data_IF_184222593436
#
_entry.id   IF_184222593436
#
_cell.length_a   1.000
_cell.length_b   1.000
_cell.length_c   1.000
_cell.angle_alpha   90.00
_cell.angle_beta   90.00
_cell.angle_gamma   90.00
#
_symmetry.space_group_name_H-M   'P 1'
#
loop_
_entity.id
_entity.type
_entity.pdbx_description
1 polymer ?
#
# COMPACT_ATOMS: atom_id res chain seq x y z
N UNK A 1 -10.75 -4.98 -16.04
CA UNK A 1 -10.85 -4.65 -14.57
C UNK A 1 -12.08 -5.65 -13.75
N UNK A 2 -10.95 -6.67 -13.06
CA UNK A 2 -11.65 -7.98 -12.75
C UNK A 2 -12.80 -8.70 -13.69
N UNK A 3 -11.88 -8.54 -14.94
CA UNK A 3 -13.02 -9.34 -15.95
C UNK A 3 -12.63 -11.08 -15.85
N UNK A 4 -11.37 -10.85 -16.27
CA UNK A 4 -10.53 -12.10 -16.35
C UNK A 4 -9.90 -12.84 -14.86
N UNK A 5 -9.70 -14.24 -14.88
CA UNK A 5 -9.32 -14.51 -13.61
C UNK A 5 -9.82 -16.46 -13.64
N UNK A 6 -8.58 -17.02 -12.81
CA UNK A 6 -9.17 -18.43 -12.83
C UNK A 6 -10.09 -18.29 -11.81
N UNK A 7 -11.15 -20.07 -12.15
CA UNK A 7 -11.54 -20.50 -10.92
C UNK A 7 -11.23 -21.53 -10.28
N UNK A 8 -11.44 -20.95 -9.08
CA UNK A 8 -10.68 -21.55 -7.89
C UNK A 8 -11.23 -22.61 -7.37
N UNK A 9 -12.55 -22.30 -7.11
CA UNK A 9 -13.72 -23.06 -7.06
C UNK A 9 -13.96 -24.63 -7.07
N UNK A 10 -13.53 -24.76 -8.39
CA UNK A 10 -13.23 -26.08 -8.80
C UNK A 10 -12.03 -27.03 -8.53
N UNK A 11 -10.92 -26.41 -7.45
CA UNK A 11 -10.05 -26.79 -6.91
C UNK A 11 -10.32 -27.91 -5.95
N UNK A 12 -9.84 -29.12 -5.44
CA UNK A 12 -9.74 -29.86 -4.10
C UNK A 12 -9.58 -29.46 -3.10
N UNK A 13 -8.22 -28.16 -3.57
CA UNK A 13 -8.23 -27.40 -1.56
C UNK A 13 -8.84 -26.29 -1.57
N UNK A 14 -9.53 -25.62 -2.27
CA UNK A 14 -10.35 -24.96 -2.15
C UNK A 14 -12.01 -25.68 -1.33
N UNK A 15 -12.39 -26.92 -2.31
CA UNK A 15 -13.07 -27.40 -1.58
C UNK A 15 -13.00 -28.42 -0.34
N UNK A 16 -11.79 -28.18 -0.08
CA UNK A 16 -11.34 -28.83 1.51
C UNK A 16 -11.26 -27.97 2.71
N UNK A 17 -10.99 -27.01 2.24
CA UNK A 17 -11.08 -25.86 2.90
C UNK A 17 -12.16 -25.19 4.04
N UNK A 18 -11.38 -24.93 5.30
CA UNK A 18 -12.74 -24.64 6.33
C UNK A 18 -12.95 -23.27 6.08
N UNK A 19 -11.80 -22.04 5.67
CA UNK A 19 -12.35 -21.21 5.34
C UNK A 19 -11.37 -20.14 4.24
N UNK A 20 -11.48 -19.26 3.63
CA UNK A 20 -11.37 -18.62 2.65
C UNK A 20 -10.18 -17.84 2.60
N UNK A 21 -9.78 -17.52 2.87
CA UNK A 21 -8.52 -15.72 3.04
C UNK A 21 -8.15 -15.34 2.03
N UNK A 22 -8.56 -14.84 1.74
CA UNK A 22 -8.41 -13.19 0.23
C UNK A 22 -7.33 -12.48 1.03
N UNK A 23 -6.53 -12.26 -0.44
CA UNK A 23 -5.84 -10.88 -0.24
C UNK A 23 -5.94 -10.43 -1.16
N UNK A 24 -4.87 -10.07 -2.15
CA UNK A 24 -5.00 -9.28 -3.28
C UNK A 24 -5.24 -9.92 -4.58
N UNK A 25 -6.47 -9.77 -5.04
CA UNK A 25 -6.94 -10.90 -5.99
C UNK A 25 -6.99 -9.60 -7.38
N UNK A 26 -6.93 -8.83 -7.76
CA UNK A 26 -6.60 -8.00 -8.83
C UNK A 26 -5.63 -8.56 -9.78
N UNK A 27 -5.34 -8.14 -10.98
CA UNK A 27 -4.50 -8.28 -12.10
C UNK A 27 -4.41 -9.79 -12.73
N UNK A 28 -5.81 -9.97 -13.00
CA UNK A 28 -6.92 -11.28 -13.25
C UNK A 28 -6.81 -12.55 -13.11
N UNK A 29 -6.03 -12.41 -11.51
CA UNK A 29 -6.14 -13.55 -10.73
C UNK A 29 -7.52 -14.03 -10.55
N UNK A 30 -8.51 -13.24 -10.12
CA UNK A 30 -10.23 -13.44 -9.68
C UNK A 30 -10.69 -12.52 -10.62
N UNK A 31 -12.02 -12.75 -11.33
CA UNK A 31 -12.52 -11.74 -11.65
C UNK A 31 -13.98 -11.81 -10.83
N UNK A 32 -14.90 -10.77 -10.91
CA UNK A 32 -15.88 -10.38 -9.88
C UNK A 32 -16.97 -11.38 -10.25
N UNK A 33 -16.55 -12.20 -10.75
CA UNK A 33 -17.59 -13.42 -11.36
C UNK A 33 -16.96 -15.03 -10.55
N UNK A 34 -15.88 -14.61 -11.04
CA UNK A 34 -15.07 -15.88 -10.02
C UNK A 34 -15.28 -15.38 -8.22
N UNK A 35 -14.95 -14.70 -7.72
CA UNK A 35 -15.54 -13.61 -6.68
C UNK A 35 -16.81 -14.10 -6.00
N UNK A 36 -18.23 -13.93 -7.08
CA UNK A 36 -19.43 -14.45 -7.03
C UNK A 36 -19.62 -15.80 -6.38
N UNK A 37 -18.71 -16.79 -6.76
CA UNK A 37 -18.82 -18.26 -6.96
C UNK A 37 -18.14 -18.39 -5.56
N UNK A 38 -16.64 -17.76 -5.03
CA UNK A 38 -16.40 -18.30 -3.43
C UNK A 38 -17.63 -17.36 -2.67
N UNK A 39 -18.21 -16.05 -2.92
CA UNK A 39 -19.28 -15.62 -1.66
C UNK A 39 -20.71 -16.60 -1.84
N UNK A 40 -20.88 -17.17 -2.72
CA UNK A 40 -21.95 -18.28 -2.77
C UNK A 40 -21.40 -19.78 -2.32
N UNK A 41 -20.40 -19.92 -2.00
CA UNK A 41 -19.74 -21.52 -1.47
C UNK A 41 -20.01 -21.84 -0.33
N UNK A 42 -21.18 -20.06 0.47
CA UNK A 42 -21.39 -20.86 1.82
C UNK A 42 -19.68 -20.67 3.03
N UNK A 43 -18.94 -20.50 2.52
CA UNK A 43 -17.53 -21.19 3.47
C UNK A 43 -17.05 -19.51 4.28
N UNK A 44 -16.48 -19.26 5.63
CA UNK A 44 -16.45 -18.00 6.15
C UNK A 44 -15.18 -17.55 5.26
N UNK A 45 -15.72 -16.31 5.08
CA UNK A 45 -14.58 -15.91 4.36
C UNK A 45 -13.36 -14.29 5.06
N UNK A 46 -12.73 -14.43 5.01
CA UNK A 46 -11.56 -13.41 5.80
C UNK A 46 -10.88 -12.95 4.47
N UNK A 47 -10.84 -11.18 4.42
CA UNK A 47 -10.29 -10.99 2.94
C UNK A 47 -9.41 -9.47 3.98
N UNK A 48 -7.84 -9.96 3.88
CA UNK A 48 -7.38 -8.85 4.18
C UNK A 48 -6.80 -7.80 2.80
N UNK A 49 -7.30 -6.66 3.55
CA UNK A 49 -7.24 -5.44 2.57
C UNK A 49 -5.70 -4.53 2.45
N UNK A 50 -5.02 -4.75 1.59
CA UNK A 50 -3.30 -4.19 0.99
C UNK A 50 -3.52 -2.75 1.18
N UNK A 51 -4.66 -2.83 0.31
CA UNK A 51 -5.76 -1.52 -0.40
C UNK A 51 -6.75 -0.95 -0.26
N UNK A 52 -7.30 0.38 -0.47
CA UNK A 52 -8.70 0.59 -0.78
C UNK A 52 -9.54 0.08 -1.91
N UNK A 53 -8.76 -1.07 -2.87
CA UNK A 53 -9.93 -1.77 -4.00
C UNK A 53 -11.48 -2.30 -3.07
N UNK A 54 -11.04 -3.19 -2.33
CA UNK A 54 -12.63 -4.07 -1.67
C UNK A 54 -13.68 -2.99 -1.30
N UNK A 55 -12.92 -1.72 -0.74
CA UNK A 55 -14.02 -0.84 -0.16
C UNK A 55 -14.13 0.50 -1.58
N UNK A 56 -13.76 0.34 -2.85
CA UNK A 56 -13.68 1.11 -3.63
C UNK A 56 -14.50 0.88 -4.97
N UNK A 57 -15.12 1.83 -5.78
CA UNK A 57 -15.51 1.10 -7.20
C UNK A 57 -14.13 0.48 -8.29
N UNK A 58 -13.67 1.15 -8.29
CA UNK A 58 -12.33 0.70 -9.35
C UNK A 58 -10.64 0.98 -8.60
N UNK A 59 -10.27 1.87 -7.79
CA UNK A 59 -9.20 2.40 -7.40
C UNK A 59 -8.36 2.02 -6.10
N UNK A 60 -7.49 1.93 -5.94
CA UNK A 60 -6.77 1.25 -4.64
C UNK A 60 -6.50 1.95 -3.98
N UNK A 61 -6.37 3.47 -4.13
CA UNK A 61 -6.02 4.35 -3.36
C UNK A 61 -7.10 5.80 -3.84
N UNK A 62 -8.22 6.51 -3.10
CA UNK A 62 -8.60 7.54 -3.45
C UNK A 62 -8.82 8.62 -3.33
N UNK A 63 -7.01 8.43 -2.24
CA UNK A 63 -6.55 10.24 -2.54
C UNK A 63 -7.71 11.36 -1.80
N UNK A 64 -8.57 11.95 -2.54
CA UNK A 64 -9.15 13.26 -1.40
C UNK A 64 -10.28 13.01 -2.50
N UNK A 65 -10.93 11.82 -2.79
CA UNK A 65 -12.07 11.37 -3.24
C UNK A 65 -12.74 10.69 -1.87
N UNK A 66 -13.66 11.17 -1.78
CA UNK A 66 -14.56 10.31 -0.98
C UNK A 66 -15.81 9.72 -1.19
N UNK A 67 -16.04 9.60 -2.41
CA UNK A 67 -17.15 8.85 -3.46
C UNK A 67 -17.54 7.46 -2.52
N UNK A 68 -16.48 6.67 -2.54
CA UNK A 68 -16.42 5.75 -1.99
C UNK A 68 -17.78 5.18 -0.07
N UNK A 69 -18.03 6.75 -0.05
CA UNK A 69 -18.42 6.28 1.14
C UNK A 69 -20.12 6.46 1.51
N UNK A 70 -20.76 6.90 -0.02
CA UNK A 70 -21.79 6.47 -0.82
C UNK A 70 -21.73 5.52 -1.90
N UNK A 71 -21.61 6.36 -2.97
CA UNK A 71 -21.53 5.62 -3.97
C UNK A 71 -20.51 6.00 -5.12
N UNK A 72 -19.77 5.42 -5.96
CA UNK A 72 -18.58 6.07 -6.73
C UNK A 72 -19.17 6.14 -7.99
N UNK A 73 -19.21 7.42 -8.31
CA UNK A 73 -19.33 7.79 -9.90
C UNK A 73 -18.48 9.17 -10.03
N UNK A 74 -18.31 10.06 -11.47
CA UNK A 74 -17.74 10.62 -11.56
C UNK A 74 -16.19 10.67 -10.97
N UNK A 75 -15.50 9.75 -11.53
CA UNK A 75 -14.51 9.34 -10.98
C UNK A 75 -13.42 10.39 -11.27
N UNK A 76 -12.83 10.92 -10.38
CA UNK A 76 -11.65 11.97 -10.85
C UNK A 76 -10.41 10.85 -11.56
N UNK A 77 -10.44 9.84 -11.46
CA UNK A 77 -9.15 9.14 -12.05
C UNK A 77 -9.21 8.98 -13.23
N UNK A 78 -10.55 8.64 -13.96
CA UNK A 78 -11.39 8.05 -15.17
C UNK A 78 -10.70 9.31 -15.83
N UNK A 79 -10.61 9.07 -17.78
CA UNK A 79 -10.31 10.33 -18.86
C UNK A 79 -11.96 10.96 -18.63
N UNK A 80 -11.35 12.53 -18.33
CA UNK A 80 -12.60 13.65 -18.37
C UNK A 80 -13.38 13.88 -17.32
N UNK A 81 -12.88 12.94 -16.05
CA UNK A 81 -13.47 12.92 -14.79
C UNK A 81 -14.48 12.17 -14.75
N UNK A 82 -14.50 11.01 -15.67
CA UNK A 82 -15.77 10.48 -15.35
C UNK A 82 -17.06 10.44 -15.71
N UNK A 83 -18.59 10.23 -15.36
CA UNK A 83 -20.07 10.38 -15.21
C UNK A 83 -20.27 9.79 -14.07
N UNK A 84 -22.05 9.97 -14.12
CA UNK A 84 -22.74 9.19 -13.24
C UNK A 84 -23.02 7.56 -13.41
N UNK A 85 -22.51 7.06 -14.45
CA UNK A 85 -22.56 6.15 -14.94
C UNK A 85 -21.05 5.30 -15.63
N UNK A 86 -20.08 5.58 -14.97
CA UNK A 86 -18.71 5.47 -15.77
C UNK A 86 -18.46 4.01 -14.93
N UNK A 87 -17.33 3.70 -14.90
CA UNK A 87 -16.91 2.56 -14.60
C UNK A 87 -16.99 2.45 -13.04
N UNK A 88 -16.29 3.21 -12.52
CA UNK A 88 -16.31 3.12 -11.10
C UNK A 88 -17.92 2.85 -10.48
N UNK A 89 -18.45 3.67 -11.18
CA UNK A 89 -20.02 3.57 -10.66
C UNK A 89 -20.69 2.11 -10.58
N UNK A 90 -20.27 1.45 -12.38
CA UNK A 90 -21.09 0.35 -12.49
C UNK A 90 -20.28 -1.20 -11.78
N UNK A 91 -18.69 -0.84 -11.21
CA UNK A 91 -18.12 -1.77 -10.39
C UNK A 91 -18.67 -1.69 -9.18
N UNK A 92 -18.73 -0.32 -8.21
CA UNK A 92 -19.25 -0.04 -7.45
C UNK A 92 -21.04 -0.85 -7.34
N UNK A 93 -21.32 -0.40 -7.90
CA UNK A 93 -22.38 -1.17 -7.66
C UNK A 93 -22.74 -2.62 -7.60
N UNK A 94 -21.85 -3.51 -8.96
CA UNK A 94 -21.56 -4.75 -8.60
C UNK A 94 -20.98 -5.70 -7.54
N UNK A 95 -19.72 -4.28 -7.22
CA UNK A 95 -19.40 -5.31 -5.59
C UNK A 95 -20.69 -4.91 -4.47
N UNK A 96 -21.45 -4.06 -4.60
CA UNK A 96 -22.34 -3.51 -3.89
C UNK A 96 -23.24 -5.28 -3.56
N UNK A 97 -23.72 -5.64 -4.33
CA UNK A 97 -24.73 -6.66 -4.69
C UNK A 97 -24.18 -8.10 -4.45
N UNK A 98 -22.61 -8.08 -5.02
CA UNK A 98 -21.55 -9.52 -4.41
C UNK A 98 -21.30 -9.24 -2.97
N UNK A 99 -21.27 -8.44 -2.20
CA UNK A 99 -20.72 -8.81 -0.87
C UNK A 99 -22.28 -8.77 -0.07
N UNK A 100 -23.77 -8.65 -0.45
CA UNK A 100 -24.71 -9.49 -0.17
C UNK A 100 -24.77 -10.61 0.32
N UNK A 101 -24.14 -11.60 -0.78
CA UNK A 101 -24.43 -13.11 -1.12
C UNK A 101 -23.77 -13.55 0.78
N UNK A 102 -23.10 -13.26 1.08
CA UNK A 102 -22.05 -13.56 2.49
C UNK A 102 -21.83 -12.34 3.23
N UNK A 103 -21.34 -12.72 4.69
CA UNK A 103 -21.04 -11.97 5.45
C UNK A 103 -19.39 -12.12 5.37
N UNK A 104 -18.42 -11.13 5.23
CA UNK A 104 -17.17 -11.10 5.00
C UNK A 104 -16.59 -10.21 6.42
N UNK A 105 -15.16 -10.60 6.56
CA UNK A 105 -14.91 -10.34 7.96
C UNK A 105 -13.58 -9.41 6.65
N UNK A 106 -13.89 -8.10 6.60
CA UNK A 106 -12.36 -7.89 6.38
C UNK A 106 -11.44 -7.19 7.26
N UNK A 107 -10.29 -7.54 7.14
CA UNK A 107 -8.63 -7.03 7.92
C UNK A 107 -8.32 -6.15 7.10
N UNK A 108 -7.86 -5.25 7.70
CA UNK A 108 -6.96 -3.99 7.28
C UNK A 108 -5.51 -3.54 7.41
N UNK A 109 -4.76 -3.75 6.91
CA UNK A 109 -3.15 -3.81 7.61
C UNK A 109 -2.77 -2.53 8.50
N UNK A 110 -3.35 -1.82 8.74
CA UNK A 110 -3.76 -0.25 8.92
C UNK A 110 -4.55 -0.01 9.93
N UNK A 111 -4.50 0.76 10.93
CA UNK A 111 -6.10 1.75 11.43
C UNK A 111 -6.70 2.83 10.84
N UNK A 112 -5.41 3.43 9.90
CA UNK A 112 -5.93 4.38 8.95
C UNK A 112 -6.39 3.59 7.54
N UNK A 113 -6.49 2.50 7.52
CA UNK A 113 -7.75 1.39 6.18
C UNK A 113 -8.40 0.81 6.96
N UNK A 114 -8.47 0.68 8.39
CA UNK A 114 -9.59 0.42 8.73
C UNK A 114 -11.10 1.30 8.51
N UNK A 115 -9.96 2.78 9.55
CA UNK A 115 -11.19 4.00 9.21
C UNK A 115 -11.84 4.53 7.76
N UNK A 116 -10.80 4.37 6.94
CA UNK A 116 -11.13 4.05 5.41
C UNK A 116 -12.41 3.01 5.10
N UNK A 117 -12.14 2.01 5.00
CA UNK A 117 -12.74 0.97 4.96
C UNK A 117 -14.28 1.04 5.73
N UNK A 118 -14.42 0.80 7.08
CA UNK A 118 -15.56 1.29 7.89
C UNK A 118 -16.62 2.52 7.57
N UNK A 119 -15.89 3.41 6.71
CA UNK A 119 -16.52 4.47 5.92
C UNK A 119 -16.99 4.20 4.42
N UNK A 120 -16.85 3.40 4.15
CA UNK A 120 -17.07 2.82 2.84
C UNK A 120 -18.90 2.01 2.63
N UNK A 121 -19.85 2.56 1.97
CA UNK A 121 -21.03 2.43 2.14
C UNK A 121 -20.60 0.72 0.84
N UNK A 122 -19.61 -0.04 0.59
CA UNK A 122 -19.80 -1.26 0.43
C UNK A 122 -19.23 -1.94 1.43
N UNK A 123 -19.09 -1.79 2.60
CA UNK A 123 -18.70 -2.28 3.43
C UNK A 123 -19.60 -2.69 4.84
N UNK A 124 -20.70 -1.68 4.79
CA UNK A 124 -21.76 -1.55 5.48
C UNK A 124 -22.69 -3.15 6.12
N UNK A 125 -22.35 -3.24 7.32
CA UNK A 125 -22.51 -4.42 7.62
C UNK A 125 -21.76 -5.68 7.47
N UNK A 126 -20.62 -5.90 6.75
CA UNK A 126 -19.75 -6.68 7.41
C UNK A 126 -18.57 -6.05 8.48
N UNK A 127 -18.08 -7.31 9.00
CA UNK A 127 -16.90 -6.74 10.25
C UNK A 127 -15.97 -6.37 9.08
N UNK A 128 -15.07 -5.25 9.86
CA UNK A 128 -14.04 -4.10 9.55
C UNK A 128 -13.14 -4.42 11.10
N UNK A 129 -11.89 -4.96 11.12
CA UNK A 129 -10.87 -4.69 11.67
C UNK A 129 -9.69 -4.94 11.22
N UNK A 130 -8.51 -4.00 12.29
CA UNK A 130 -6.92 -4.12 11.72
C UNK A 130 -5.97 -4.81 12.75
N UNK A 131 -5.51 -5.72 11.45
CA UNK A 131 -4.07 -6.33 12.04
C UNK A 131 -3.10 -6.35 11.40
N UNK A 132 -1.94 -5.56 11.99
CA UNK A 132 -1.06 -4.88 11.26
C UNK A 132 -0.35 -6.24 10.55
N UNK A 133 0.58 -5.69 9.37
CA UNK A 133 1.39 -6.79 9.24
C UNK A 133 2.47 -7.21 9.82
N UNK A 134 2.49 -8.50 10.02
CA UNK A 134 3.56 -9.01 10.60
C UNK A 134 5.05 -9.06 9.90
N UNK A 135 6.07 -8.51 11.08
CA UNK A 135 7.30 -8.52 10.56
C UNK A 135 8.20 -9.20 11.52
N UNK A 136 9.10 -10.02 11.38
CA UNK A 136 10.02 -11.15 11.84
C UNK A 136 11.10 -10.19 12.87
N UNK A 137 10.58 -10.12 13.91
CA UNK A 137 11.48 -8.77 15.30
C UNK A 137 12.73 -10.09 15.42
N UNK A 138 12.88 -11.56 14.85
CA UNK A 138 14.19 -11.58 14.92
C UNK A 138 14.90 -11.51 14.51
N UNK A 139 14.91 -10.87 13.11
CA UNK A 139 15.65 -10.16 11.82
C UNK A 139 15.62 -8.74 12.14
N UNK A 140 14.12 -8.51 12.08
CA UNK A 140 13.97 -7.20 11.95
C UNK A 140 14.45 -5.94 13.53
N UNK A 141 15.70 -5.87 14.14
CA UNK A 141 15.49 -5.54 15.58
C UNK A 141 17.22 -4.83 15.08
N UNK A 142 16.94 -3.91 16.65
CA UNK A 142 18.41 -2.81 16.65
C UNK A 142 19.38 -3.38 16.15
N UNK A 143 20.73 -2.84 15.33
CA UNK A 143 21.61 -3.82 15.13
C UNK A 143 22.70 -2.43 15.53
N UNK A 144 24.12 -2.79 15.62
CA UNK A 144 25.18 -1.79 15.71
C UNK A 144 25.76 -0.96 14.44
N UNK A 145 25.35 0.86 15.19
CA UNK A 145 25.28 1.75 14.25
C UNK A 145 26.92 1.46 13.61
N UNK A 146 27.92 1.76 14.04
CA UNK A 146 29.18 1.53 13.24
C UNK A 146 29.18 0.91 12.28
N UNK A 147 28.67 -0.49 12.66
CA UNK A 147 29.12 -1.95 11.65
C UNK A 147 27.75 -1.62 10.40
N UNK A 148 26.99 -1.16 10.42
CA UNK A 148 25.92 -0.44 9.90
C UNK A 148 26.37 0.62 8.87
N UNK A 149 26.89 1.50 9.31
CA UNK A 149 27.47 2.67 8.55
C UNK A 149 28.63 2.28 8.23
N UNK A 150 29.52 1.39 8.79
CA UNK A 150 30.91 0.98 7.73
C UNK A 150 30.62 -0.37 6.37
N UNK A 151 29.47 -0.87 6.48
CA UNK A 151 28.49 -1.76 5.41
C UNK A 151 28.26 -0.83 4.21
N UNK A 152 27.46 -0.06 4.74
CA UNK A 152 26.77 1.25 3.56
C UNK A 152 28.24 2.18 3.47
N UNK A 153 29.31 2.17 3.91
CA UNK A 153 30.00 3.04 3.80
C UNK A 153 29.70 4.80 4.02
N UNK A 154 28.67 4.74 4.94
CA UNK A 154 28.34 5.76 5.34
C UNK A 154 29.11 6.07 6.18
N UNK A 155 29.28 7.93 6.34
CA UNK A 155 29.99 8.53 8.14
C UNK A 155 29.58 8.18 9.34
N UNK A 156 30.69 8.18 9.85
CA UNK A 156 30.64 7.33 11.13
C UNK A 156 29.92 8.49 12.09
N UNK A 157 30.29 9.55 12.02
CA UNK A 157 29.92 10.96 12.65
C UNK A 157 29.06 11.58 11.62
N UNK A 158 27.83 12.28 12.89
CA UNK A 158 26.63 13.26 12.32
C UNK A 158 25.56 12.22 12.17
N UNK A 159 24.46 13.41 11.87
CA UNK A 159 22.72 12.64 11.59
C UNK A 159 22.64 12.38 10.63
N UNK A 160 21.84 11.14 10.12
CA UNK A 160 21.40 10.31 8.66
C UNK A 160 19.60 10.49 9.10
N UNK A 161 18.90 11.16 7.98
CA UNK A 161 17.93 10.40 7.39
C UNK A 161 17.63 10.08 6.75
N UNK A 162 17.22 8.90 6.78
CA UNK A 162 16.52 7.64 6.07
C UNK A 162 15.63 7.59 5.10
N UNK A 163 15.30 7.96 3.96
CA UNK A 163 14.55 7.40 3.34
C UNK A 163 14.40 6.09 2.13
N UNK A 164 13.69 5.70 2.35
CA UNK A 164 13.46 4.59 1.44
C UNK A 164 12.14 3.84 0.49
N UNK A 165 12.33 3.82 -0.87
CA UNK A 165 10.94 3.26 -1.56
C UNK A 165 11.53 2.18 -2.91
N UNK A 166 10.76 1.06 -2.80
CA UNK A 166 10.91 0.39 -4.01
C UNK A 166 10.92 1.24 -5.09
N UNK A 167 10.19 2.22 -5.77
CA UNK A 167 10.81 3.51 -7.09
C UNK A 167 10.72 4.72 -6.06
N UNK A 168 11.85 5.55 -5.96
CA UNK A 168 11.96 6.94 -4.97
C UNK A 168 11.06 7.70 -5.69
N UNK A 169 10.90 8.01 -6.99
CA UNK A 169 9.98 9.01 -7.75
C UNK A 169 8.59 8.82 -7.60
N UNK A 170 7.92 7.99 -6.49
CA UNK A 170 6.69 7.45 -6.80
C UNK A 170 6.35 9.07 -5.62
N UNK A 171 5.55 9.75 -6.23
CA UNK A 171 4.80 10.89 -5.10
C UNK A 171 4.19 10.40 -4.05
N UNK A 172 3.53 9.34 -3.98
CA UNK A 172 3.01 8.41 -2.82
C UNK A 172 3.82 8.03 -1.63
N UNK A 173 5.36 8.01 -1.76
CA UNK A 173 5.85 7.74 -0.94
C UNK A 173 6.75 8.81 -0.13
N UNK A 174 5.90 10.18 -0.55
CA UNK A 174 6.22 10.91 -0.14
C UNK A 174 7.45 12.03 -0.08
N UNK A 175 8.05 11.42 -1.45
CA UNK A 175 9.39 12.36 -1.89
C UNK A 175 9.33 13.70 -1.95
N UNK A 176 8.29 14.29 -2.43
CA UNK A 176 7.98 16.14 -2.54
C UNK A 176 8.24 16.49 -1.04
N UNK A 177 7.67 15.22 -0.43
CA UNK A 177 7.63 16.44 1.16
C UNK A 177 9.27 15.81 1.85
N UNK A 178 10.01 14.84 1.21
CA UNK A 178 11.17 15.47 2.06
C UNK A 178 12.35 15.89 1.60
N UNK A 179 11.96 16.49 0.03
CA UNK A 179 12.56 17.23 -0.71
C UNK A 179 12.30 18.83 0.11
N UNK A 180 11.06 19.18 0.12
CA UNK A 180 10.76 20.39 1.00
C UNK A 180 11.45 20.81 2.18
N UNK A 181 11.30 19.40 3.06
CA UNK A 181 11.39 19.50 4.62
C UNK A 181 13.24 19.76 4.39
N UNK A 182 14.00 19.09 3.74
CA UNK A 182 14.98 19.53 4.01
C UNK A 182 15.88 20.66 3.44
N UNK A 183 15.00 21.66 2.46
CA UNK A 183 14.89 22.81 1.57
C UNK A 183 14.62 23.80 3.73
N UNK A 184 13.84 23.57 3.48
CA UNK A 184 13.55 24.19 4.87
C UNK A 184 14.27 23.96 5.86
N UNK A 185 14.53 22.85 6.30
CA UNK A 185 15.93 22.53 7.59
C UNK A 185 17.43 23.43 7.08
N UNK A 186 17.35 23.03 5.73
CA UNK A 186 18.32 24.49 5.63
C UNK A 186 18.70 24.90 5.67
N UNK A 187 17.67 26.27 5.33
CA UNK A 187 17.57 27.84 5.28
C UNK A 187 17.04 28.02 6.61
N UNK A 188 16.61 27.27 7.61
CA UNK A 188 16.47 27.26 8.91
C UNK A 188 18.01 27.18 9.73
N UNK A 189 18.49 25.91 10.05
CA UNK A 189 19.28 25.97 9.89
C UNK A 189 20.49 25.44 9.26
N UNK A 190 21.60 26.17 8.83
CA UNK A 190 22.60 25.94 7.77
C UNK A 190 23.72 25.63 8.27
N UNK A 191 23.74 25.60 10.16
CA UNK A 191 24.62 24.51 10.28
C UNK A 191 24.43 23.38 10.13
N UNK A 192 23.41 22.83 10.09
CA UNK A 192 23.38 21.19 10.17
C UNK A 192 23.73 20.62 8.66
N UNK A 193 24.28 21.35 7.56
CA UNK A 193 24.86 21.58 6.50
C UNK A 193 26.26 20.07 6.61
N UNK A 194 26.54 20.84 7.67
CA UNK A 194 28.21 20.00 7.94
C UNK A 194 28.23 18.77 8.82
N UNK A 195 26.69 18.51 9.32
CA UNK A 195 26.35 17.46 10.44
C UNK A 195 25.46 16.51 10.30
N UNK A 196 24.46 16.57 9.09
CA UNK A 196 23.55 15.84 8.19
C UNK A 196 23.39 15.76 7.04
N UNK A 197 23.37 14.50 6.78
CA UNK A 197 23.05 13.78 5.68
C UNK A 197 21.93 13.03 5.14
N UNK A 198 21.71 13.03 4.22
CA UNK A 198 20.12 11.83 3.96
C UNK A 198 20.67 10.06 3.08
N UNK A 199 20.60 9.57 3.49
CA UNK A 199 20.56 8.39 2.81
C UNK A 199 19.31 7.91 2.47
N UNK A 200 19.54 7.64 0.97
CA UNK A 200 18.31 7.03 0.21
C UNK A 200 18.31 6.07 -0.73
N UNK A 201 17.42 4.81 -0.01
CA UNK A 201 17.59 3.49 -0.96
C UNK A 201 16.64 2.92 -1.73
N UNK A 202 16.95 2.53 -2.48
CA UNK A 202 15.68 1.72 -3.80
C UNK A 202 16.19 2.65 -5.06
N UNK A 203 15.28 2.18 -6.02
CA UNK A 203 15.76 2.30 -7.52
C UNK A 203 14.88 3.91 -7.92
N UNK A 204 16.33 3.97 -8.64
CA UNK A 204 16.67 5.76 -8.64
C UNK A 204 17.12 6.22 -8.09
N UNK A 205 17.41 6.30 -6.79
CA UNK A 205 18.17 7.03 -5.52
C UNK A 205 18.95 7.64 -6.41
N UNK A 206 19.89 7.76 -6.77
CA UNK A 206 20.96 8.72 -7.34
C UNK A 206 19.88 10.05 -8.22
N UNK A 207 18.47 10.04 -8.10
CA UNK A 207 18.09 11.08 -8.66
C UNK A 207 18.38 12.47 -8.13
N UNK A 208 18.13 11.99 -6.14
CA UNK A 208 18.01 13.00 -5.45
C UNK A 208 19.52 13.73 -5.10
N UNK A 209 20.09 13.36 -5.24
CA UNK A 209 21.93 13.60 -5.13
C UNK A 209 22.17 15.18 -5.77
N UNK A 210 20.99 15.57 -6.75
CA UNK A 210 21.29 17.35 -7.01
C UNK A 210 20.20 17.87 -6.53
N UNK A 211 19.17 17.62 -5.85
CA UNK A 211 17.96 17.62 -5.16
C UNK A 211 17.67 18.47 -3.81
N UNK A 212 18.57 17.74 -3.09
CA UNK A 212 18.31 18.18 -1.52
C UNK A 212 19.75 18.98 -1.29
N UNK A 213 19.37 19.73 -0.64
CA UNK A 213 21.12 21.07 0.03
C UNK A 213 21.98 20.23 1.08
N UNK A 214 21.19 18.72 1.34
CA UNK A 214 22.72 17.88 2.11
C UNK A 214 23.27 16.83 1.32
N UNK A 215 24.72 16.67 1.84
CA UNK A 215 25.03 15.22 1.46
C UNK A 215 23.88 14.02 1.48
N UNK A 216 24.14 14.01 -0.22
CA UNK A 216 23.31 12.14 -0.59
C UNK A 216 24.01 11.18 -0.34
N UNK A 217 23.39 10.17 0.39
CA UNK A 217 24.01 8.26 0.04
C UNK A 217 23.29 7.80 -0.60
N UNK A 218 23.70 7.82 -1.95
CA UNK A 218 22.17 6.92 -2.86
C UNK A 218 22.73 5.06 -2.62
N UNK A 219 21.77 4.74 -1.90
CA UNK A 219 21.95 3.07 -1.80
C UNK A 219 21.10 2.78 -3.35
N UNK A 220 21.26 1.72 -3.59
CA UNK A 220 20.57 0.77 -4.64
C UNK A 220 19.20 0.15 -4.38
N UNK A 221 18.45 -0.66 -5.09
CA UNK A 221 17.41 -1.28 -4.83
C UNK A 221 17.92 -2.32 -3.69
N UNK A 222 17.84 -2.83 -2.82
CA UNK A 222 18.19 -3.74 -1.74
C UNK A 222 16.76 -4.89 -1.25
N UNK A 223 16.82 -6.01 -2.41
CA UNK A 223 15.78 -7.13 -2.08
C UNK A 223 16.24 -8.02 -1.12
N UNK A 224 17.47 -8.31 -0.71
CA UNK A 224 17.82 -8.94 0.46
C UNK A 224 17.63 -8.62 1.83
N UNK A 225 16.58 -9.39 2.73
CA UNK A 225 16.06 -8.88 4.15
C UNK A 225 17.39 -8.85 5.31
N UNK A 226 18.40 -9.82 4.85
CA UNK A 226 19.82 -9.78 5.57
C UNK A 226 20.39 -8.48 5.44
N UNK A 227 20.43 -8.01 3.97
CA UNK A 227 21.08 -6.69 3.76
C UNK A 227 19.83 -5.79 4.59
N UNK A 228 18.70 -5.59 4.28
CA UNK A 228 17.63 -4.16 4.49
C UNK A 228 18.09 -4.10 6.04
N UNK A 229 18.10 -4.80 6.82
CA UNK A 229 18.36 -4.88 8.52
C UNK A 229 19.21 -4.46 8.66
N UNK A 230 20.31 -4.04 8.09
CA UNK A 230 21.83 -3.12 8.33
C UNK A 230 21.19 -1.73 7.83
N UNK A 231 20.30 -1.51 6.75
CA UNK A 231 19.84 0.04 6.71
C UNK A 231 19.01 0.98 7.95
#
# INVERSE_FOLDING_TARGET
IANTGTDVTSLPEFRQADIIHLHWINQGMLSLKNLSKILESGKPIVWTMHDMWPSTGICHHARECTNYQHECHHCPFLYGGGNKKDLSARIFRKKKELYKAAPITFVTCSHWLEEKAKSSALLTGHTVTSIPNPINTNLFRPRNKQEARTHFRLPQEGKLLLFGSVKITDKRKGIDYLIESCKLLAEKHPELKSSLGVVVFGNQSQQLTNLLPFPVYALDYVSNEHELVNI
#
